data_IF_521362020282
#
_entry.id   IF_521362020282
#
_cell.length_a   1.000
_cell.length_b   1.000
_cell.length_c   1.000
_cell.angle_alpha   90.00
_cell.angle_beta   90.00
_cell.angle_gamma   90.00
#
_symmetry.space_group_name_H-M   'P 1'
#
loop_
_entity.id
_entity.type
_entity.pdbx_description
1 polymer ?
#
# COMPACT_ATOMS: atom_id res chain seq x y z
N UNK A 1 -16.52 4.82 23.42
CA UNK A 1 -16.70 6.78 23.24
C UNK A 1 -15.08 6.65 23.51
N UNK A 2 -14.90 6.47 24.75
CA UNK A 2 -13.42 7.11 25.10
C UNK A 2 -12.36 6.27 24.66
N UNK A 3 -12.47 5.31 24.04
CA UNK A 3 -11.42 4.89 22.69
C UNK A 3 -11.73 5.25 21.72
N UNK A 4 -12.18 5.86 20.74
CA UNK A 4 -12.40 6.69 19.78
C UNK A 4 -11.87 7.79 19.89
N UNK A 5 -12.26 8.23 20.94
CA UNK A 5 -11.26 9.85 21.16
C UNK A 5 -9.73 9.56 21.35
N UNK A 6 -9.61 8.66 21.81
CA UNK A 6 -7.98 8.20 22.16
C UNK A 6 -7.42 7.77 20.81
N UNK A 7 -7.91 7.15 20.11
CA UNK A 7 -7.18 6.85 18.70
C UNK A 7 -7.50 8.13 17.79
N UNK A 8 -8.06 8.84 17.91
CA UNK A 8 -8.45 10.37 17.35
C UNK A 8 -7.15 11.26 18.39
N UNK A 9 -6.85 11.38 19.41
CA UNK A 9 -5.51 12.02 19.71
C UNK A 9 -4.16 11.62 19.31
N UNK A 10 -4.10 10.54 18.85
CA UNK A 10 -2.98 9.74 18.87
C UNK A 10 -2.90 9.79 17.72
N UNK A 11 -4.06 10.13 16.88
CA UNK A 11 -3.77 10.56 15.02
C UNK A 11 -3.08 11.60 15.03
N UNK A 12 -3.68 12.50 15.61
CA UNK A 12 -3.09 13.95 15.72
C UNK A 12 -1.85 14.28 16.40
N UNK A 13 -1.82 13.94 17.80
CA UNK A 13 -0.16 13.63 18.35
C UNK A 13 1.29 12.76 16.97
N UNK A 14 0.68 12.06 16.31
CA UNK A 14 1.94 11.58 15.28
C UNK A 14 1.72 12.63 13.87
N UNK A 15 0.92 13.31 13.81
CA UNK A 15 0.66 14.12 12.66
C UNK A 15 1.45 15.20 12.73
N UNK A 16 1.02 15.79 14.15
CA UNK A 16 1.92 17.03 14.62
C UNK A 16 3.70 16.55 14.94
N UNK A 17 3.67 15.60 15.57
CA UNK A 17 5.33 15.26 15.61
C UNK A 17 6.04 15.10 14.41
N UNK A 18 5.04 14.64 13.23
CA UNK A 18 5.70 14.50 11.99
C UNK A 18 5.97 15.91 11.03
N UNK A 19 5.02 16.60 11.52
CA UNK A 19 5.50 18.09 11.08
C UNK A 19 6.68 18.59 11.93
N UNK A 20 6.81 18.25 13.25
CA UNK A 20 7.72 19.07 13.59
C UNK A 20 9.13 18.49 13.43
N UNK A 21 9.15 17.23 12.82
CA UNK A 21 10.33 17.07 12.29
C UNK A 21 11.07 17.82 10.53
N UNK A 22 9.64 17.74 10.03
CA UNK A 22 10.27 19.14 8.83
C UNK A 22 10.73 20.60 9.13
N UNK A 23 10.78 20.59 10.64
CA UNK A 23 11.16 22.18 10.68
C UNK A 23 12.86 21.70 11.22
N UNK A 24 13.31 20.66 11.66
CA UNK A 24 14.43 20.47 12.04
C UNK A 24 15.39 19.72 11.35
N UNK A 25 15.24 19.49 10.28
CA UNK A 25 16.08 18.80 9.52
C UNK A 25 16.51 17.39 9.65
N UNK A 26 15.46 16.94 10.30
CA UNK A 26 15.41 15.60 10.63
C UNK A 26 15.33 14.20 9.50
N UNK A 27 15.88 13.12 9.54
CA UNK A 27 15.65 12.59 7.88
C UNK A 27 14.22 12.27 7.75
N UNK A 28 14.21 13.07 6.64
CA UNK A 28 11.99 12.78 5.75
C UNK A 28 11.85 11.20 6.32
N UNK A 29 12.52 9.64 6.00
CA UNK A 29 11.77 8.59 6.62
C UNK A 29 11.49 8.52 8.17
N UNK A 30 11.82 9.42 9.12
CA UNK A 30 11.02 10.02 9.92
C UNK A 30 10.04 10.21 10.01
N UNK A 31 9.80 11.26 8.97
CA UNK A 31 8.62 12.44 8.64
C UNK A 31 7.43 10.80 8.45
N UNK A 32 7.85 10.06 7.23
CA UNK A 32 7.10 9.32 6.52
C UNK A 32 6.60 8.05 7.25
N UNK A 33 7.31 7.81 8.50
CA UNK A 33 7.08 6.42 9.79
C UNK A 33 5.94 7.69 10.32
N UNK A 34 6.10 8.83 10.68
CA UNK A 34 5.18 9.33 11.85
C UNK A 34 3.41 9.63 10.81
N UNK A 35 3.60 9.98 9.82
CA UNK A 35 2.42 10.17 9.15
C UNK A 35 2.06 9.11 9.17
N UNK A 36 2.41 7.74 9.02
CA UNK A 36 1.82 6.65 8.56
C UNK A 36 1.32 6.00 9.62
N UNK A 37 2.05 6.64 11.08
CA UNK A 37 1.07 6.09 11.96
C UNK A 37 -0.09 7.01 12.19
N UNK A 38 0.05 7.77 12.09
CA UNK A 38 -0.81 9.10 12.06
C UNK A 38 -1.89 7.81 11.47
N UNK A 39 -1.72 8.08 9.97
CA UNK A 39 -2.98 7.22 9.03
C UNK A 39 -3.52 5.77 9.86
N UNK A 40 -2.34 5.01 10.24
CA UNK A 40 -3.37 4.16 10.94
C UNK A 40 -4.07 4.15 11.95
N UNK A 41 -4.00 4.90 13.17
CA UNK A 41 -4.86 5.30 14.01
C UNK A 41 -6.16 6.49 13.40
N UNK A 42 -5.94 6.95 12.40
CA UNK A 42 -7.41 7.50 11.62
C UNK A 42 -8.24 6.34 10.86
N UNK A 43 -7.24 5.32 10.19
CA UNK A 43 -8.36 4.72 9.75
C UNK A 43 -9.44 3.83 10.40
N UNK A 44 -8.70 3.31 11.78
CA UNK A 44 -9.29 2.40 13.16
C UNK A 44 -10.93 2.98 13.41
N UNK A 45 -10.37 4.48 13.10
CA UNK A 45 -11.82 5.33 13.64
C UNK A 45 -12.59 5.74 12.10
N UNK A 46 -12.27 5.23 11.08
CA UNK A 46 -12.48 6.24 9.88
C UNK A 46 -12.80 7.29 9.90
N UNK A 47 -11.64 8.48 10.29
CA UNK A 47 -11.88 9.62 10.34
C UNK A 47 -11.32 10.16 9.14
N UNK A 48 -11.97 10.84 8.11
CA UNK A 48 -11.44 11.76 7.07
C UNK A 48 -10.12 12.39 7.66
N UNK A 49 -9.43 13.15 8.43
CA UNK A 49 -8.17 13.61 9.22
C UNK A 49 -7.26 12.81 7.97
N UNK A 50 -7.18 11.32 8.20
CA UNK A 50 -6.29 10.34 7.20
C UNK A 50 -5.83 10.91 6.16
N UNK A 51 -7.02 11.87 5.13
CA UNK A 51 -6.62 12.15 3.58
C UNK A 51 -5.57 13.61 4.03
N UNK A 52 -5.58 14.03 4.94
CA UNK A 52 -3.89 15.22 5.30
C UNK A 52 -2.93 14.28 5.19
N UNK A 53 -2.61 13.47 6.10
CA UNK A 53 -1.67 12.48 6.62
C UNK A 53 -1.06 11.34 5.07
N UNK A 54 -2.23 11.44 4.57
CA UNK A 54 -1.85 10.14 3.02
C UNK A 54 -1.30 11.24 2.14
N UNK A 55 -1.67 12.71 1.86
CA UNK A 55 -1.05 13.64 0.82
C UNK A 55 0.48 14.32 1.28
N UNK A 56 0.56 14.10 2.74
CA UNK A 56 1.87 14.49 3.73
C UNK A 56 3.06 13.44 3.45
N UNK A 57 2.33 11.97 3.41
CA UNK A 57 3.45 11.04 2.66
C UNK A 57 3.85 11.16 1.22
N UNK A 58 2.94 11.68 0.47
CA UNK A 58 2.92 11.55 -0.86
C UNK A 58 3.88 12.85 -0.49
N UNK A 59 3.77 14.26 -0.68
CA UNK A 59 4.51 15.09 -0.95
C UNK A 59 6.18 14.51 0.22
N UNK A 60 6.09 14.08 0.94
CA UNK A 60 8.17 13.79 1.28
C UNK A 60 8.19 12.88 0.20
N UNK A 61 7.63 11.73 -0.77
CA UNK A 61 8.28 10.98 -1.44
C UNK A 61 8.51 11.75 -2.82
N UNK A 62 7.38 12.98 -3.19
CA UNK A 62 8.08 14.22 -3.96
C UNK A 62 8.76 14.51 -4.43
N UNK A 63 9.00 15.26 -2.89
CA UNK A 63 10.25 16.36 -2.19
C UNK A 63 11.77 15.10 -2.32
N UNK A 64 11.59 13.83 -1.75
CA UNK A 64 12.61 12.63 -1.97
C UNK A 64 13.39 12.31 -3.26
N UNK A 65 12.18 12.91 -4.72
CA UNK A 65 12.27 12.43 -6.36
C UNK A 65 11.97 11.13 -6.28
N UNK A 66 10.96 10.06 -5.24
CA UNK A 66 11.07 8.35 -5.31
C UNK A 66 9.47 8.88 -6.01
N UNK A 67 9.56 9.36 -7.00
CA UNK A 67 8.44 9.43 -8.32
C UNK A 67 7.25 7.97 -8.39
N UNK A 68 7.86 6.88 -8.37
CA UNK A 68 7.14 5.54 -8.34
C UNK A 68 6.38 5.27 -7.17
N UNK A 69 7.34 5.92 -6.00
CA UNK A 69 6.23 5.61 -4.63
C UNK A 69 5.31 6.49 -4.63
N UNK A 70 5.66 7.88 -4.73
CA UNK A 70 4.51 8.54 -4.91
C UNK A 70 3.29 8.45 -5.53
N UNK A 71 3.43 8.06 -6.95
CA UNK A 71 2.45 7.26 -7.80
C UNK A 71 1.78 6.14 -6.95
N UNK A 72 2.17 5.24 -6.17
CA UNK A 72 2.20 3.85 -6.05
C UNK A 72 0.75 4.52 -5.09
N UNK A 73 1.31 5.13 -3.88
CA UNK A 73 0.92 6.04 -2.61
C UNK A 73 -0.24 6.59 -3.16
N UNK A 74 -0.55 7.25 -4.37
CA UNK A 74 -1.78 8.33 -4.48
C UNK A 74 -2.57 7.43 -4.97
N UNK A 75 -2.46 5.72 -5.59
CA UNK A 75 -3.24 4.60 -5.77
C UNK A 75 -3.72 3.83 -4.82
N UNK A 76 -2.57 3.16 -3.81
CA UNK A 76 -3.40 2.56 -2.64
C UNK A 76 -3.91 3.44 -1.93
N UNK A 77 -4.05 4.52 -1.71
CA UNK A 77 -4.73 5.74 -0.67
C UNK A 77 -6.04 5.95 -1.15
N UNK A 78 -5.93 6.61 -2.78
CA UNK A 78 -7.48 6.26 -3.43
C UNK A 78 -7.88 4.70 -3.22
N UNK A 79 -7.01 3.76 -3.18
CA UNK A 79 -8.15 2.26 -3.25
C UNK A 79 -8.48 2.41 -1.24
N UNK A 80 -7.89 2.96 -0.43
CA UNK A 80 -8.40 3.10 0.89
C UNK A 80 -9.33 3.97 1.14
N UNK A 81 -9.53 5.35 0.36
CA UNK A 81 -10.85 6.46 0.09
C UNK A 81 -11.95 5.37 -0.14
N UNK A 82 -11.82 5.02 -1.00
CA UNK A 82 -12.89 4.16 -1.58
C UNK A 82 -12.97 2.96 -1.41
N UNK A 83 -12.82 2.30 -0.52
CA UNK A 83 -13.21 1.08 -0.09
C UNK A 83 -13.39 1.01 1.80
N UNK A 84 -12.88 2.25 3.11
CA UNK A 84 -12.95 1.99 3.91
C UNK A 84 -13.81 3.61 4.22
N UNK A 85 -13.73 4.27 3.52
CA UNK A 85 -14.65 5.51 3.83
C UNK A 85 -15.79 5.87 3.02
N UNK A 86 -15.67 5.03 1.84
CA UNK A 86 -17.13 5.19 0.79
C UNK A 86 -17.11 6.31 -0.27
N UNK A 87 -16.09 7.13 -0.39
CA UNK A 87 -15.79 8.10 -0.77
C UNK A 87 -15.09 7.91 -2.23
N UNK A 88 -15.86 7.79 -3.06
CA UNK A 88 -16.21 7.33 -4.76
C UNK A 88 -15.15 8.25 -5.15
N UNK A 89 -15.81 9.89 -4.71
CA UNK A 89 -15.40 11.42 -5.46
C UNK A 89 -14.04 11.26 -5.55
N UNK A 90 -13.38 11.53 -4.17
CA UNK A 90 -11.79 11.43 -3.51
C UNK A 90 -11.45 10.30 -3.76
N UNK A 91 -11.90 9.10 -3.97
CA UNK A 91 -10.46 8.05 -4.61
C UNK A 91 -10.61 8.30 -6.20
N UNK A 92 -11.19 9.10 -6.63
CA UNK A 92 -10.82 9.63 -8.34
C UNK A 92 -10.00 10.49 -8.52
N UNK A 93 -10.31 11.54 -7.53
CA UNK A 93 -9.22 12.74 -7.24
C UNK A 93 -7.77 11.36 -7.42
N UNK A 94 -7.43 11.06 -6.19
CA UNK A 94 -6.61 10.29 -6.29
C UNK A 94 -5.42 9.65 -6.83
N UNK A 95 -6.84 8.86 -7.71
CA UNK A 95 -6.00 7.89 -9.04
C UNK A 95 -5.76 8.65 -10.36
N UNK A 96 -6.04 9.99 -10.48
CA UNK A 96 -6.30 10.67 -11.58
C UNK A 96 -4.62 11.57 -11.48
N UNK A 97 -4.31 12.00 -9.85
CA UNK A 97 -3.64 12.53 -9.85
C UNK A 97 -2.40 11.65 -9.99
N UNK A 98 -2.22 10.53 -9.49
CA UNK A 98 -1.45 9.34 -9.74
C UNK A 98 -0.99 9.24 -11.80
N UNK A 99 -1.95 8.98 -11.81
CA UNK A 99 -1.86 9.40 -13.40
C UNK A 99 -1.72 10.39 -13.96
N UNK A 100 -1.89 11.85 -13.85
CA UNK A 100 -1.58 12.94 -14.32
C UNK A 100 0.56 12.91 -13.86
N UNK A 101 0.79 12.36 -12.09
CA UNK A 101 1.85 12.14 -12.28
C UNK A 101 3.33 11.28 -13.10
N UNK A 102 2.37 10.31 -13.62
CA UNK A 102 3.25 9.25 -14.26
C UNK A 102 2.85 10.10 -16.01
N UNK A 103 1.81 10.53 -16.48
CA UNK A 103 2.41 11.63 -17.74
C UNK A 103 3.20 12.70 -17.36
N UNK A 104 3.67 13.59 -16.73
CA UNK A 104 4.47 14.17 -16.15
C UNK A 104 5.99 14.20 -15.94
N UNK A 105 5.89 12.99 -15.65
CA UNK A 105 7.36 11.96 -15.58
C UNK A 105 8.15 11.00 -16.93
N UNK A 106 6.88 10.98 -18.10
CA UNK A 106 6.75 10.18 -19.21
C UNK A 106 6.81 8.58 -18.16
N UNK A 107 6.40 8.27 -17.60
CA UNK A 107 6.32 6.98 -16.66
C UNK A 107 5.15 5.61 -17.10
N UNK A 108 5.80 5.15 -18.54
CA UNK A 108 4.83 3.98 -18.87
C UNK A 108 3.97 3.23 -17.90
N UNK A 109 2.56 3.10 -17.98
CA UNK A 109 1.98 1.67 -17.53
C UNK A 109 0.72 1.31 -17.95
N UNK A 110 1.10 -0.52 -17.94
CA UNK A 110 0.29 -1.30 -18.37
C UNK A 110 -0.40 -1.82 -17.44
N UNK A 111 -1.33 -2.41 -16.99
CA UNK A 111 -1.90 -3.29 -16.26
C UNK A 111 -1.97 -4.55 -16.40
N UNK A 112 -1.03 -5.10 -15.53
CA UNK A 112 -1.05 -6.73 -15.73
C UNK A 112 -2.45 -7.17 -15.75
N UNK A 113 -3.27 -6.88 -15.12
CA UNK A 113 -4.85 -7.44 -15.14
C UNK A 113 -5.25 -6.91 -14.51
N UNK A 114 -6.77 -6.24 -14.87
CA UNK A 114 -7.73 -5.58 -14.72
C UNK A 114 -9.16 -6.00 -13.76
N UNK A 115 -9.29 -7.62 -13.77
CA UNK A 115 -10.10 -8.35 -13.16
C UNK A 115 -9.36 -9.71 -12.77
N UNK A 116 -9.53 -9.74 -11.00
CA UNK A 116 -9.26 -11.15 -10.70
C UNK A 116 -10.55 -11.85 -10.81
N UNK A 117 -9.75 -13.29 -11.34
CA UNK A 117 -11.27 -14.36 -11.14
C UNK A 117 -10.08 -15.88 -10.75
N UNK A 118 -10.71 -16.21 -9.51
CA UNK A 118 -10.11 -17.37 -9.08
C UNK A 118 -10.20 -18.90 -9.92
N UNK A 119 -10.89 -18.59 -10.84
CA UNK A 119 -11.06 -20.11 -11.46
C UNK A 119 -9.88 -19.68 -12.74
N UNK A 120 -9.08 -18.66 -12.71
CA UNK A 120 -8.17 -18.55 -13.39
C UNK A 120 -6.90 -19.47 -13.12
N UNK A 121 -6.56 -18.98 -11.19
CA UNK A 121 -5.18 -19.81 -10.63
C UNK A 121 -5.65 -20.96 -9.98
N UNK A 122 -5.81 -22.05 -10.72
CA UNK A 122 -6.02 -23.57 -10.34
C UNK A 122 -4.76 -23.70 -9.48
N UNK A 123 -3.69 -22.98 -10.11
CA UNK A 123 -2.34 -23.50 -10.01
C UNK A 123 -1.74 -22.16 -9.34
N UNK A 124 -0.96 -22.55 -8.28
CA UNK A 124 -0.32 -20.77 -7.36
C UNK A 124 0.27 -20.00 -8.13
N UNK A 125 1.61 -21.13 -8.68
CA UNK A 125 2.37 -20.45 -9.93
C UNK A 125 2.04 -19.54 -10.82
N UNK A 126 1.04 -19.72 -11.43
CA UNK A 126 0.34 -18.70 -12.34
C UNK A 126 -0.34 -17.35 -11.68
N UNK A 127 -0.23 -17.83 -10.27
CA UNK A 127 -0.92 -16.37 -9.40
C UNK A 127 0.17 -16.08 -8.99
N UNK A 128 0.94 -16.44 -8.82
CA UNK A 128 2.95 -15.92 -8.45
C UNK A 128 3.16 -14.86 -9.68
N UNK A 129 2.79 -15.70 -10.90
CA UNK A 129 3.46 -15.22 -12.02
C UNK A 129 2.78 -13.98 -12.41
N UNK A 130 1.15 -13.77 -12.34
CA UNK A 130 0.43 -12.59 -12.83
C UNK A 130 0.79 -11.35 -11.21
N UNK A 131 1.52 -11.31 -10.24
CA UNK A 131 1.66 -10.98 -9.24
C UNK A 131 2.90 -10.34 -9.35
N UNK A 132 4.02 -10.96 -9.81
CA UNK A 132 5.20 -10.23 -10.29
C UNK A 132 5.22 -9.40 -11.56
N UNK A 133 4.34 -9.65 -12.67
CA UNK A 133 4.14 -8.26 -13.19
C UNK A 133 3.54 -6.90 -12.78
N UNK A 134 2.78 -6.80 -11.28
CA UNK A 134 2.67 -5.28 -10.70
C UNK A 134 4.18 -5.24 -10.55
N UNK A 135 5.25 -5.46 -10.22
CA UNK A 135 6.73 -5.00 -9.70
C UNK A 135 6.90 -4.22 -10.57
N UNK A 136 7.77 -3.03 -10.87
CA UNK A 136 8.92 -2.52 -11.14
C UNK A 136 9.90 -2.32 -10.70
N UNK A 137 11.31 -2.23 -11.12
CA UNK A 137 12.12 -1.99 -10.39
C UNK A 137 12.90 -0.44 -10.49
N UNK A 138 13.07 0.23 -9.21
CA UNK A 138 13.06 1.91 -9.23
C UNK A 138 14.63 1.54 -8.85
N UNK A 139 15.23 2.20 -9.94
CA UNK A 139 16.83 2.75 -10.09
C UNK A 139 17.40 3.59 -9.05
N UNK A 140 17.76 3.98 -8.10
CA UNK A 140 18.27 4.75 -7.11
C UNK A 140 19.75 4.65 -7.27
N UNK A 141 20.47 5.77 -7.93
CA UNK A 141 21.90 5.82 -7.94
C UNK A 141 22.77 4.83 -6.67
N UNK A 142 23.75 3.74 -7.41
CA UNK A 142 24.43 3.08 -7.42
C UNK A 142 24.08 1.85 -6.30
N UNK A 143 23.29 1.98 -5.49
CA UNK A 143 22.95 0.16 -4.68
C UNK A 143 22.14 -0.21 -4.31
N UNK A 144 20.72 0.00 -4.70
CA UNK A 144 19.64 -1.18 -4.43
C UNK A 144 18.68 -0.57 -5.58
N UNK A 145 18.10 -2.12 -6.12
CA UNK A 145 16.82 -1.85 -7.24
C UNK A 145 15.60 -2.12 -5.94
N UNK A 146 14.80 -1.22 -6.03
CA UNK A 146 13.60 -1.38 -4.85
C UNK A 146 12.43 -1.63 -5.76
N UNK A 147 11.80 -2.68 -5.90
CA UNK A 147 10.30 -3.46 -6.15
C UNK A 147 9.52 -2.21 -5.19
N UNK A 148 8.57 -1.29 -6.83
CA UNK A 148 7.93 -0.54 -6.41
C UNK A 148 6.59 -1.30 -6.99
N UNK A 149 5.38 -0.94 -6.53
CA UNK A 149 4.23 -1.29 -7.74
C UNK A 149 3.36 -0.44 -8.45
N UNK A 150 3.81 -1.09 -9.65
CA UNK A 150 3.04 -0.12 -10.88
C UNK A 150 1.44 -0.65 -11.18
N UNK A 151 1.01 0.08 -10.16
CA UNK A 151 -1.12 -0.16 -10.40
C UNK A 151 -1.55 1.32 -10.51
N UNK A 152 -2.71 0.96 -11.07
CA UNK A 152 -3.44 2.34 -11.20
C UNK A 152 -4.91 1.85 -10.64
N UNK A 153 -5.98 2.75 -10.78
CA UNK A 153 -7.26 3.02 -9.72
C UNK A 153 -8.22 1.72 -10.78
N UNK A 154 -7.61 1.41 -11.87
CA UNK A 154 -8.10 0.22 -13.17
C UNK A 154 -7.80 -1.31 -12.44
N UNK A 155 -6.61 -1.34 -12.34
CA UNK A 155 -5.95 -2.67 -11.89
C UNK A 155 -5.77 -3.09 -10.29
N UNK A 156 -6.00 -1.67 -9.17
CA UNK A 156 -5.75 -1.93 -7.87
C UNK A 156 -6.36 -2.88 -7.00
N UNK A 157 -7.87 -2.82 -7.80
CA UNK A 157 -9.11 -4.14 -6.93
C UNK A 157 -8.05 -5.59 -7.59
N UNK A 158 -7.75 -6.04 -8.39
CA UNK A 158 -7.18 -6.96 -9.35
C UNK A 158 -6.08 -7.50 -8.37
N UNK A 159 -5.23 -6.51 -8.43
CA UNK A 159 -3.85 -6.59 -7.96
C UNK A 159 -4.15 -6.88 -5.68
N UNK A 160 -5.25 -6.24 -5.15
CA UNK A 160 -5.60 -6.56 -3.90
C UNK A 160 -5.84 -7.97 -3.49
N UNK A 161 -7.07 -8.29 -4.62
CA UNK A 161 -7.69 -9.82 -4.78
C UNK A 161 -6.06 -11.15 -4.50
N UNK A 162 -5.60 -10.37 -5.69
CA UNK A 162 -4.25 -11.75 -6.24
C UNK A 162 -3.87 -11.76 -5.16
N UNK A 163 -3.01 -10.53 -4.52
CA UNK A 163 -2.57 -10.84 -3.01
C UNK A 163 -2.98 -11.20 -1.81
N UNK A 164 -4.40 -11.43 -1.90
CA UNK A 164 -5.06 -11.94 -0.58
C UNK A 164 -5.24 -13.43 -0.59
N UNK A 165 -5.62 -13.91 -2.35
CA UNK A 165 -5.84 -15.03 -2.53
C UNK A 165 -4.28 -15.63 -2.40
N UNK A 166 -2.79 -15.36 -2.50
CA UNK A 166 -1.47 -15.94 -2.95
C UNK A 166 -1.35 -16.15 -1.00
N UNK A 167 -1.84 -15.67 0.05
CA UNK A 167 -1.86 -14.96 1.38
C UNK A 167 -2.46 -16.72 1.97
N UNK A 168 -3.60 -16.44 0.99
CA UNK A 168 -4.02 -17.55 2.20
C UNK A 168 -3.67 -18.83 1.52
N UNK A 169 -3.22 -19.32 0.13
CA UNK A 169 -2.92 -20.18 -0.37
C UNK A 169 -1.38 -20.44 0.53
N UNK A 170 -1.04 -19.53 0.63
CA UNK A 170 0.63 -19.87 1.04
C UNK A 170 0.30 -20.15 2.51
N UNK A 171 -0.58 -19.50 3.39
CA UNK A 171 -0.73 -19.79 4.65
C UNK A 171 -1.14 -21.10 4.87
N UNK A 172 -1.99 -21.76 3.82
CA UNK A 172 -2.72 -23.07 4.23
C UNK A 172 -1.67 -24.10 3.62
N UNK A 173 -0.51 -23.39 2.93
CA UNK A 173 0.66 -24.71 2.74
C UNK A 173 1.34 -24.94 4.03
N UNK A 174 1.78 -23.76 4.51
CA UNK A 174 2.71 -23.77 5.71
C UNK A 174 1.98 -24.63 7.07
N UNK A 175 0.46 -24.30 6.69
CA UNK A 175 -0.37 -25.05 8.24
C UNK A 175 -0.55 -26.82 7.74
N UNK A 176 -0.33 -26.92 6.51
CA UNK A 176 -0.62 -28.39 5.99
C UNK A 176 1.00 -28.80 6.22
N UNK A 177 2.04 -28.67 6.03
CA UNK A 177 3.12 -28.99 6.27
C UNK A 177 3.55 -28.80 7.93
N UNK A 178 2.69 -28.07 8.93
CA UNK A 178 2.97 -28.23 10.29
C UNK A 178 1.97 -29.07 10.80
N UNK A 179 0.74 -29.44 10.49
CA UNK A 179 0.37 -30.66 10.51
C UNK A 179 0.73 -32.24 10.12
N UNK A 180 1.49 -32.13 8.97
CA UNK A 180 2.32 -33.24 8.37
C UNK A 180 3.33 -33.36 9.68
N UNK A 181 3.91 -32.63 10.03
CA UNK A 181 5.47 -32.80 10.91
C UNK A 181 4.59 -33.01 12.16
N UNK A 182 3.31 -32.73 12.92
CA UNK A 182 2.78 -33.06 14.01
C UNK A 182 2.33 -34.57 13.66
N UNK A 183 1.71 -34.94 12.74
CA UNK A 183 1.53 -36.15 12.66
C UNK A 183 2.84 -37.66 12.69
N UNK A 184 4.03 -36.72 12.03
CA UNK A 184 5.37 -37.56 12.08
C UNK A 184 6.17 -37.73 13.64
N UNK A 185 5.73 -36.38 14.31
CA UNK A 185 6.22 -36.56 15.81
C UNK A 185 5.46 -37.31 16.77
N UNK A 186 3.84 -37.77 16.09
CA UNK A 186 3.48 -38.78 17.31
C UNK A 186 3.99 -40.39 17.19
N UNK A 187 4.94 -40.95 16.44
CA UNK A 187 5.62 -41.92 16.14
C UNK A 187 6.71 -41.85 16.56
N UNK A 188 7.41 -41.26 17.42
CA UNK A 188 8.74 -41.81 18.47
C UNK A 188 8.44 -41.25 19.46
#
# INVERSE_FOLDING_TARGET
>A
MKELDEWEEAGEAYFEAAQAVDFNEIPQISAIKAFKLSIQCFLRIKSRKAYLSFVKVIDCYLQDNQILKAIQHWVEYGYLIRNVFRDRFKSVEFYQQADLLRIDHDIPHRCAITTFDINKYNILEKALDDFQKFFVNEQNGSYAEKEVKSVCGRCIDAFVKLNQYITEMTSLKRIKICQIYNIYKRFD
#
